data_IF_528586333682
#
_entry.id   IF_528586333682
#
_cell.length_a   1.000
_cell.length_b   1.000
_cell.length_c   1.000
_cell.angle_alpha   90.00
_cell.angle_beta   90.00
_cell.angle_gamma   90.00
#
_symmetry.space_group_name_H-M   'P 1'
#
loop_
_entity.id
_entity.type
_entity.pdbx_description
1 polymer ?
#
# COMPACT_ATOMS: atom_id res chain seq x y z
N UNK A 1 8.07 11.50 61.91
CA UNK A 1 8.65 10.59 60.88
C UNK A 1 7.92 10.47 59.64
N UNK A 2 6.32 11.01 59.47
CA UNK A 2 5.81 10.31 58.54
C UNK A 2 6.17 11.44 57.32
N UNK A 3 6.50 12.36 57.01
CA UNK A 3 6.41 13.34 55.69
C UNK A 3 7.38 12.82 54.54
N UNK A 4 8.62 12.31 54.61
CA UNK A 4 9.13 11.72 54.14
C UNK A 4 8.34 10.45 53.21
N UNK A 5 7.82 9.55 53.93
CA UNK A 5 7.13 8.93 53.37
C UNK A 5 5.86 9.26 52.22
N UNK A 6 4.86 10.51 52.68
CA UNK A 6 4.23 10.71 52.05
C UNK A 6 4.92 11.37 51.09
N UNK A 7 5.85 12.07 51.04
CA UNK A 7 6.34 12.62 49.89
C UNK A 7 7.30 11.78 48.73
N UNK A 8 7.64 10.76 48.98
CA UNK A 8 7.61 9.69 48.15
C UNK A 8 6.87 8.98 47.47
N UNK A 9 5.29 8.75 48.20
CA UNK A 9 3.92 8.34 47.62
C UNK A 9 3.15 9.65 46.88
N UNK A 10 3.77 10.53 46.94
CA UNK A 10 3.01 12.22 45.67
C UNK A 10 4.11 11.75 44.64
N UNK A 11 5.17 11.86 45.09
CA UNK A 11 6.69 11.70 43.93
C UNK A 11 6.32 10.52 42.89
N UNK A 12 5.61 9.58 43.53
CA UNK A 12 5.20 8.22 42.84
C UNK A 12 3.57 8.33 42.24
N UNK A 13 2.93 9.12 41.79
CA UNK A 13 1.69 9.25 41.93
C UNK A 13 2.08 10.18 40.54
N UNK A 14 3.10 10.70 40.51
CA UNK A 14 3.24 12.02 39.99
C UNK A 14 3.65 10.88 38.95
N UNK A 15 4.88 10.52 38.93
CA UNK A 15 5.88 9.55 37.85
C UNK A 15 4.81 8.53 37.14
N UNK A 16 3.67 7.91 38.17
CA UNK A 16 3.14 7.32 37.45
C UNK A 16 1.99 8.03 36.39
N UNK A 17 1.37 9.39 36.49
CA UNK A 17 0.57 9.88 36.14
C UNK A 17 1.52 10.58 34.29
N UNK A 18 2.70 10.85 34.62
CA UNK A 18 3.64 10.96 33.83
C UNK A 18 3.94 10.37 32.36
N UNK A 19 3.75 8.73 32.91
CA UNK A 19 4.00 7.61 32.70
C UNK A 19 2.65 7.45 31.76
N UNK A 20 1.92 7.42 32.41
CA UNK A 20 0.41 7.03 31.66
C UNK A 20 0.34 8.81 30.18
N UNK A 21 0.83 9.21 30.73
CA UNK A 21 0.45 10.50 29.43
C UNK A 21 1.86 10.06 28.55
N UNK A 22 2.67 9.78 28.97
CA UNK A 22 3.98 9.55 27.77
C UNK A 22 3.54 7.99 27.20
N UNK A 23 2.88 7.20 27.34
CA UNK A 23 2.11 6.28 27.02
C UNK A 23 1.24 6.46 26.05
N UNK A 24 0.34 7.21 26.61
CA UNK A 24 -0.87 7.64 25.78
C UNK A 24 -0.43 8.51 24.55
N UNK A 25 0.28 9.56 24.43
CA UNK A 25 1.12 10.03 23.48
C UNK A 25 1.76 9.44 22.64
N UNK A 26 2.67 8.55 23.02
CA UNK A 26 3.13 7.16 21.99
C UNK A 26 2.42 6.82 21.26
N UNK A 27 1.59 5.95 21.63
CA UNK A 27 0.05 5.44 21.40
C UNK A 27 -0.65 6.15 20.32
N UNK A 28 -0.47 7.51 20.47
CA UNK A 28 -1.30 8.44 19.15
C UNK A 28 -0.25 8.58 18.12
N UNK A 29 1.06 8.98 18.31
CA UNK A 29 2.09 9.05 17.35
C UNK A 29 2.37 7.68 16.60
N UNK A 30 2.08 6.27 17.29
CA UNK A 30 2.20 5.51 16.61
C UNK A 30 0.73 5.29 15.67
N UNK A 31 -0.47 5.71 16.04
CA UNK A 31 -1.96 5.71 15.23
C UNK A 31 -1.35 6.43 14.08
N UNK A 32 -1.22 7.55 14.86
CA UNK A 32 -1.10 8.78 13.16
C UNK A 32 -0.31 7.90 12.04
N UNK A 33 0.75 7.57 12.88
CA UNK A 33 1.80 6.65 11.49
C UNK A 33 1.09 5.96 10.93
N UNK A 34 0.57 5.13 11.55
CA UNK A 34 -0.20 3.81 10.99
C UNK A 34 -1.14 4.07 9.40
N UNK A 35 -1.73 5.56 10.07
CA UNK A 35 -2.96 6.10 9.20
C UNK A 35 -2.59 6.67 8.37
N UNK A 36 -1.47 7.79 8.12
CA UNK A 36 -0.59 8.24 7.30
C UNK A 36 0.35 6.96 6.46
N UNK A 37 0.90 5.92 7.04
CA UNK A 37 0.90 4.91 5.72
C UNK A 37 0.19 4.30 5.13
N UNK A 38 -1.41 3.88 5.38
CA UNK A 38 -2.11 3.63 4.66
C UNK A 38 -2.68 4.53 4.06
N UNK A 39 -3.03 5.45 4.08
CA UNK A 39 -3.09 7.08 3.21
C UNK A 39 -1.83 6.70 1.74
N UNK A 40 -0.70 6.45 2.14
CA UNK A 40 0.16 6.52 1.71
C UNK A 40 0.04 5.37 0.74
N UNK A 41 -0.33 3.75 1.07
CA UNK A 41 -0.61 3.14 0.08
C UNK A 41 -1.78 2.94 -0.72
N UNK A 42 -3.13 3.79 -0.23
CA UNK A 42 -3.66 3.98 -0.88
C UNK A 42 -3.89 5.04 -2.10
N UNK A 43 -2.77 6.08 -2.14
CA UNK A 43 -2.21 7.01 -3.19
C UNK A 43 -1.86 6.20 -4.17
N UNK A 44 -0.78 5.24 -3.76
CA UNK A 44 -0.07 4.12 -4.46
C UNK A 44 -0.91 3.70 -5.67
N UNK A 45 -2.16 2.83 -4.37
CA UNK A 45 -3.13 1.88 -5.65
C UNK A 45 -3.97 2.71 -6.80
N UNK A 46 -4.28 4.07 -5.83
CA UNK A 46 -4.85 4.89 -6.72
C UNK A 46 -3.90 5.33 -8.39
N UNK A 47 -2.76 5.89 -8.26
CA UNK A 47 -1.59 5.72 -9.25
C UNK A 47 -1.38 4.78 -9.80
N UNK A 48 -1.15 3.07 -9.05
CA UNK A 48 -1.06 2.14 -10.27
C UNK A 48 -2.80 1.84 -10.97
N UNK A 49 -3.76 2.23 -10.67
CA UNK A 49 -5.00 2.10 -11.10
C UNK A 49 -5.11 2.84 -12.51
N UNK A 50 -4.53 4.10 -11.94
CA UNK A 50 -4.84 5.22 -13.43
C UNK A 50 -3.61 4.63 -14.13
N UNK A 51 -2.28 4.42 -14.15
CA UNK A 51 -1.52 4.08 -15.09
C UNK A 51 -2.22 2.77 -15.54
N UNK A 52 -3.05 1.61 -15.38
CA UNK A 52 -3.78 0.92 -16.06
C UNK A 52 -4.67 1.16 -17.00
N UNK A 53 -5.32 2.71 -16.26
CA UNK A 53 -6.19 2.93 -17.15
C UNK A 53 -5.45 3.62 -18.62
N UNK A 54 -4.51 4.02 -18.17
CA UNK A 54 -3.77 5.05 -19.44
C UNK A 54 -3.13 3.65 -20.09
N UNK A 55 -2.72 2.41 -19.68
CA UNK A 55 -2.43 1.28 -21.02
C UNK A 55 -3.21 0.61 -21.50
N UNK A 56 -4.63 0.96 -20.37
CA UNK A 56 -5.84 -0.06 -21.61
C UNK A 56 -6.38 1.05 -22.86
N UNK A 57 -6.05 2.30 -22.16
CA UNK A 57 -6.83 2.91 -23.71
C UNK A 57 -5.44 3.45 -24.33
N UNK A 58 -4.23 2.78 -24.65
CA UNK A 58 -2.76 2.85 -25.59
C UNK A 58 -3.56 1.46 -26.23
N UNK A 59 -3.82 0.72 -25.50
CA UNK A 59 -3.88 -0.71 -25.91
C UNK A 59 -5.38 -0.73 -27.20
N UNK A 60 -6.38 -0.16 -26.66
CA UNK A 60 -7.33 0.59 -27.48
C UNK A 60 -7.16 1.16 -28.51
N UNK A 61 -6.25 2.41 -28.97
CA UNK A 61 -5.57 2.68 -29.72
C UNK A 61 -4.80 2.01 -30.66
N UNK A 62 -3.81 1.21 -29.86
CA UNK A 62 -3.05 0.47 -31.02
C UNK A 62 -4.10 -0.84 -31.43
N UNK A 63 -5.43 -1.28 -30.76
CA UNK A 63 -6.05 -1.96 -31.75
C UNK A 63 -6.36 -1.74 -32.68
N UNK A 64 -7.14 -0.23 -33.02
CA UNK A 64 -7.74 0.61 -33.84
C UNK A 64 -6.87 0.71 -34.69
N UNK A 65 -5.42 1.03 -34.55
CA UNK A 65 -4.82 1.57 -35.68
C UNK A 65 -4.15 0.13 -36.62
N UNK A 66 -3.85 -0.32 -36.05
CA UNK A 66 -3.29 -2.25 -36.54
C UNK A 66 -4.54 -2.92 -36.97
N UNK A 67 -5.45 -2.54 -36.71
CA UNK A 67 -6.68 -3.28 -37.34
C UNK A 67 -7.67 -4.39 -36.82
N UNK A 68 -6.77 -4.85 -35.65
CA UNK A 68 -7.29 -6.15 -34.85
C UNK A 68 -6.53 -6.65 -33.84
N UNK A 69 -7.10 -7.28 -33.04
CA UNK A 69 -6.33 -7.67 -31.64
C UNK A 69 -5.25 -8.68 -31.70
N UNK A 70 -5.04 -9.03 -32.51
CA UNK A 70 -3.19 -10.02 -33.04
C UNK A 70 -2.15 -8.92 -33.39
N UNK A 71 -3.12 -8.07 -34.45
CA UNK A 71 -1.74 -7.52 -34.53
C UNK A 71 -1.03 -6.51 -33.50
N UNK A 72 -1.84 -6.38 -32.97
CA UNK A 72 -1.46 -5.22 -32.12
C UNK A 72 -0.73 -5.97 -31.02
N UNK A 73 -1.48 -6.49 -30.52
CA UNK A 73 -0.48 -7.78 -29.76
C UNK A 73 0.64 -7.86 -29.90
N UNK A 74 0.75 -8.62 -31.67
CA UNK A 74 2.24 -8.39 -31.84
C UNK A 74 2.96 -7.37 -32.02
N UNK A 75 2.61 -6.18 -32.26
CA UNK A 75 3.19 -5.03 -32.10
C UNK A 75 3.87 -4.22 -30.77
N UNK A 76 2.94 -4.68 -29.61
CA UNK A 76 2.97 -4.63 -28.22
C UNK A 76 3.77 -6.03 -27.83
N UNK A 77 4.22 -6.54 -28.27
CA UNK A 77 4.81 -8.06 -27.61
C UNK A 77 4.33 -8.18 -26.12
N UNK A 78 2.63 -7.98 -26.57
CA UNK A 78 1.69 -8.93 -25.48
C UNK A 78 0.83 -9.85 -26.08
N UNK A 79 0.79 -10.97 -25.09
CA UNK A 79 -0.58 -11.96 -25.86
C UNK A 79 -1.81 -11.93 -25.99
N UNK A 80 -2.32 -12.10 -27.10
CA UNK A 80 -3.69 -12.06 -27.76
C UNK A 80 -5.07 -11.88 -26.54
N UNK A 81 -4.72 -12.82 -24.68
CA UNK A 81 -5.31 -12.49 -24.14
C UNK A 81 -5.37 -11.35 -23.11
N UNK A 82 -3.90 -11.25 -22.92
CA UNK A 82 -3.45 -9.57 -22.15
C UNK A 82 -4.40 -8.60 -22.89
N UNK A 83 -3.97 -7.92 -24.09
CA UNK A 83 -4.66 -7.25 -25.13
C UNK A 83 -6.25 -7.22 -24.72
N UNK A 84 -7.35 -8.58 -24.96
CA UNK A 84 -8.57 -8.88 -24.20
C UNK A 84 -9.05 -8.16 -22.64
N UNK A 85 -7.57 -8.46 -21.69
CA UNK A 85 -8.07 -8.11 -20.64
C UNK A 85 -7.94 -6.93 -20.48
N UNK A 86 -6.73 -5.91 -20.74
CA UNK A 86 -6.77 -4.28 -21.02
C UNK A 86 -7.75 -3.78 -21.92
N UNK A 87 -8.69 -4.51 -22.94
CA UNK A 87 -9.76 -4.07 -23.56
C UNK A 87 -11.13 -3.94 -22.64
N UNK A 88 -11.04 -5.44 -22.16
CA UNK A 88 -12.13 -5.03 -21.04
C UNK A 88 -12.16 -4.24 -20.08
N UNK A 89 -10.95 -3.81 -19.19
CA UNK A 89 -10.88 -2.80 -19.09
C UNK A 89 -10.92 -1.58 -19.32
N UNK A 90 -10.71 -1.00 -20.33
CA UNK A 90 -11.17 -0.36 -20.47
C UNK A 90 -12.20 0.07 -21.14
N UNK A 91 -13.32 -0.76 -21.77
CA UNK A 91 -15.10 -0.74 -21.38
C UNK A 91 -15.00 -0.55 -20.40
N UNK A 92 -15.10 -1.39 -19.38
CA UNK A 92 -15.79 -1.04 -18.18
C UNK A 92 -15.67 0.11 -17.54
N UNK A 93 -14.48 1.11 -18.28
CA UNK A 93 -13.90 2.67 -18.04
C UNK A 93 -15.08 3.62 -18.31
N UNK A 94 -14.95 3.32 -19.84
CA UNK A 94 -16.47 4.25 -20.51
C UNK A 94 -17.66 3.84 -20.59
N UNK A 95 -17.99 2.47 -19.85
CA UNK A 95 -19.27 2.58 -19.44
C UNK A 95 -19.73 3.31 -18.09
N UNK A 96 -18.38 2.83 -17.14
CA UNK A 96 -18.92 4.13 -15.55
C UNK A 96 -18.37 5.52 -15.85
N UNK A 97 -17.88 5.98 -16.93
CA UNK A 97 -18.06 7.31 -17.01
C UNK A 97 -19.08 7.82 -18.38
N UNK A 98 -19.67 7.43 -19.06
CA UNK A 98 -21.36 7.59 -19.54
C UNK A 98 -22.22 7.16 -18.50
N UNK A 99 -22.02 6.47 -17.42
CA UNK A 99 -23.50 6.33 -16.33
C UNK A 99 -23.25 7.77 -15.24
N UNK A 100 -21.85 8.24 -15.09
CA UNK A 100 -21.44 9.21 -14.21
C UNK A 100 -21.66 11.09 -14.98
N UNK A 101 -22.44 11.16 -16.45
CA UNK A 101 -21.97 11.82 -17.21
C UNK A 101 -23.80 12.38 -17.22
N UNK A 102 -24.51 10.94 -17.01
CA UNK A 102 -25.86 10.98 -16.57
C UNK A 102 -26.48 11.56 -15.27
N UNK A 103 -25.86 11.16 -14.29
CA UNK A 103 -26.03 11.74 -13.18
C UNK A 103 -25.44 12.81 -12.44
N UNK A 104 -24.50 13.36 -13.16
CA UNK A 104 -23.87 14.38 -12.88
C UNK A 104 -24.07 15.78 -13.25
N UNK A 105 -25.15 15.74 -14.28
CA UNK A 105 -25.22 16.71 -14.76
C UNK A 105 -26.24 18.00 -14.63
N UNK A 106 -26.18 18.13 -13.49
CA UNK A 106 -27.36 19.13 -12.38
C UNK A 106 -26.53 19.77 -11.33
N UNK A 107 -24.90 19.84 -11.06
CA UNK A 107 -24.55 20.52 -9.82
C UNK A 107 -23.37 21.47 -10.57
N UNK A 108 -22.83 21.34 -11.45
CA UNK A 108 -21.11 21.99 -11.56
C UNK A 108 -20.90 23.33 -12.43
N UNK A 109 -21.54 24.49 -11.42
CA UNK A 109 -21.30 25.48 -11.82
C UNK A 109 -21.18 26.51 -10.36
N UNK A 110 -19.87 26.41 -9.87
CA UNK A 110 -19.66 27.25 -8.94
C UNK A 110 -17.88 26.72 -8.12
N UNK A 111 -17.12 27.79 -9.42
CA UNK A 111 -15.86 27.71 -8.25
C UNK A 111 -14.64 27.97 -9.29
N UNK A 112 -14.51 28.63 -10.10
CA UNK A 112 -12.88 29.01 -10.76
C UNK A 112 -12.83 30.44 -10.56
N UNK A 113 -12.00 30.67 -9.78
CA UNK A 113 -11.07 31.69 -10.51
C UNK A 113 -9.94 32.01 -9.15
N UNK A 114 -8.78 31.93 -9.17
CA UNK A 114 -7.90 32.69 -10.34
C UNK A 114 -7.05 33.71 -9.19
N UNK A 115 -5.35 33.41 -9.50
CA UNK A 115 -4.75 34.95 -9.11
C UNK A 115 -4.30 34.25 -7.22
N UNK A 116 -2.87 34.40 -7.14
CA UNK A 116 -1.80 35.20 -7.30
C UNK A 116 -0.29 34.50 -6.87
N UNK A 117 0.41 34.59 -7.65
CA UNK A 117 1.97 34.57 -7.33
C UNK A 117 2.54 34.91 -6.54
N UNK A 118 4.04 34.40 -5.68
CA UNK A 118 5.07 34.86 -5.30
C UNK A 118 6.47 34.01 -5.86
N UNK A 119 7.43 34.72 -6.55
CA UNK A 119 8.18 34.39 -7.34
C UNK A 119 9.95 34.06 -6.35
N UNK A 120 10.42 33.20 -6.25
CA UNK A 120 12.13 33.73 -5.51
C UNK A 120 13.01 32.70 -6.49
N UNK A 121 13.50 33.30 -7.21
CA UNK A 121 14.54 33.22 -8.39
C UNK A 121 16.40 33.24 -7.32
N UNK A 122 16.71 31.85 -7.87
CA UNK A 122 18.09 32.32 -7.10
C UNK A 122 18.81 31.03 -8.32
N UNK A 123 19.37 31.49 -9.27
CA UNK A 123 19.93 30.49 -10.24
C UNK A 123 21.60 30.53 -9.61
N UNK A 124 22.51 29.93 -9.81
CA UNK A 124 23.25 29.26 -9.73
C UNK A 124 24.18 27.71 -9.16
N UNK A 125 24.87 26.88 -9.54
CA UNK A 125 25.46 26.99 -10.69
C UNK A 125 26.08 25.41 -11.32
N UNK A 126 26.48 25.46 -12.78
CA UNK A 126 26.92 23.82 -13.38
C UNK A 126 28.56 23.68 -12.63
N UNK A 127 27.99 22.60 -12.31
CA UNK A 127 30.02 22.10 -11.89
C UNK A 127 29.65 20.26 -12.47
N UNK A 128 30.23 19.46 -13.50
CA UNK A 128 30.06 18.43 -13.61
C UNK A 128 31.06 17.50 -12.71
N UNK A 129 30.64 16.42 -12.90
CA UNK A 129 31.14 14.85 -11.64
C UNK A 129 32.61 14.97 -11.83
N UNK A 130 33.33 14.18 -10.95
CA UNK A 130 33.33 12.66 -10.89
C UNK A 130 32.98 11.59 -9.84
N UNK A 131 33.11 10.22 -10.42
CA UNK A 131 32.89 9.09 -10.05
C UNK A 131 33.32 8.32 -8.83
N UNK A 132 32.53 7.31 -7.96
CA UNK A 132 33.25 6.74 -7.52
C UNK A 132 32.14 5.68 -6.16
N UNK A 133 31.81 5.20 -6.55
CA UNK A 133 31.38 3.67 -5.85
C UNK A 133 30.20 3.78 -4.57
N UNK A 134 29.89 2.36 -3.96
CA UNK A 134 28.53 2.23 -4.92
C UNK A 134 27.64 1.83 -3.63
N UNK A 135 26.14 1.27 -4.16
CA UNK A 135 25.04 0.98 -3.66
C UNK A 135 24.27 0.70 -2.67
N UNK A 136 23.29 0.90 -2.39
CA UNK A 136 21.83 0.11 -1.86
C UNK A 136 21.94 0.41 -0.17
N UNK A 137 21.47 1.73 0.08
CA UNK A 137 20.93 1.89 1.31
C UNK A 137 19.24 1.40 1.58
N UNK A 138 19.31 0.40 1.56
CA UNK A 138 17.73 -0.71 2.37
C UNK A 138 18.23 -0.52 3.80
N UNK A 139 17.51 0.70 4.33
CA UNK A 139 16.65 0.90 5.30
C UNK A 139 16.50 -0.65 6.24
N UNK A 140 17.67 -0.58 7.60
CA UNK A 140 17.90 -2.26 7.74
C UNK A 140 16.64 -2.31 8.77
N UNK A 141 16.09 -3.13 8.64
CA UNK A 141 14.92 -4.11 9.36
C UNK A 141 15.72 -5.14 10.51
N UNK A 142 15.22 -4.72 11.37
CA UNK A 142 16.07 -6.03 12.16
C UNK A 142 15.37 -7.13 12.05
N UNK A 143 16.83 -8.77 11.51
CA UNK A 143 16.05 -9.69 11.16
C UNK A 143 16.14 -10.49 12.54
N UNK A 144 14.89 -10.95 13.37
CA UNK A 144 14.56 -12.18 13.90
C UNK A 144 14.85 -12.99 13.78
N UNK A 145 15.76 -13.80 14.51
CA UNK A 145 16.62 -14.98 14.34
C UNK A 145 15.39 -15.84 15.13
N UNK A 146 15.01 -16.91 14.38
CA UNK A 146 14.40 -18.53 14.93
C UNK A 146 14.80 -19.14 14.94
N UNK A 147 15.44 -19.88 16.73
CA UNK A 147 16.48 -20.69 16.32
C UNK A 147 15.77 -22.17 16.16
N UNK A 148 16.38 -22.40 14.97
CA UNK A 148 15.82 -24.17 14.38
C UNK A 148 16.55 -25.22 14.92
N UNK A 149 15.63 -25.95 15.80
CA UNK A 149 16.00 -27.56 15.82
C UNK A 149 16.89 -27.70 17.46
N UNK A 150 16.09 -28.53 17.83
CA UNK A 150 16.71 -29.29 18.62
C UNK A 150 15.90 -30.25 19.10
N UNK A 151 15.62 -31.52 18.18
CA UNK A 151 14.83 -32.71 18.97
C UNK A 151 15.22 -33.19 20.32
N UNK A 152 14.57 -33.79 20.64
CA UNK A 152 14.75 -35.26 21.11
C UNK A 152 14.38 -36.47 20.88
N UNK A 153 15.08 -37.51 20.07
CA UNK A 153 14.51 -38.74 19.99
C UNK A 153 14.98 -39.27 21.65
N UNK A 154 13.98 -39.93 21.86
CA UNK A 154 13.42 -41.20 21.39
C UNK A 154 12.14 -42.20 22.15
N UNK A 155 11.49 -43.03 21.85
CA UNK A 155 11.26 -44.23 22.80
C UNK A 155 10.00 -44.30 23.41
N UNK A 156 8.47 -44.82 23.17
CA UNK A 156 7.95 -46.08 23.61
C UNK A 156 6.72 -45.91 22.99
N UNK A 157 6.89 -47.40 22.58
CA UNK A 157 5.13 -48.15 22.21
C UNK A 157 3.81 -47.47 21.91
N UNK A 158 3.61 -48.14 20.78
CA UNK A 158 1.68 -48.54 20.28
C UNK A 158 1.36 -49.51 21.16
N UNK A 159 -0.32 -49.70 20.75
CA UNK A 159 -1.18 -50.08 19.74
C UNK A 159 -2.63 -48.82 19.43
N UNK A 160 -2.43 -48.38 18.61
CA UNK A 160 -2.88 -49.30 17.14
C UNK A 160 -4.77 -49.05 17.74
N UNK A 161 -5.37 -48.39 17.78
CA UNK A 161 -6.91 -48.37 17.32
C UNK A 161 -7.74 -47.64 16.09
N UNK A 162 -7.67 -48.19 14.57
CA UNK A 162 -8.72 -47.96 13.83
C UNK A 162 -9.48 -46.60 13.43
N UNK A 163 -9.14 -46.27 12.27
CA UNK A 163 -10.36 -45.45 11.79
C UNK A 163 -11.64 -45.99 11.07
N UNK A 164 -12.70 -45.77 11.13
CA UNK A 164 -13.53 -45.45 10.29
C UNK A 164 -13.73 -44.72 9.84
N UNK A 165 -13.75 -43.45 9.03
CA UNK A 165 -14.34 -43.21 7.72
C UNK A 165 -15.83 -43.34 7.53
N UNK A 166 -16.67 -42.26 7.51
CA UNK A 166 -17.74 -41.92 7.06
C UNK A 166 -18.20 -39.97 6.69
N UNK A 167 -17.84 -40.23 5.44
CA UNK A 167 -18.78 -38.97 4.36
C UNK A 167 -19.36 -40.04 3.63
N UNK A 168 -20.73 -39.56 3.21
CA UNK A 168 -21.24 -38.45 2.76
C UNK A 168 -22.53 -37.74 2.80
N UNK A 169 -22.45 -36.38 2.43
CA UNK A 169 -23.53 -35.64 1.74
C UNK A 169 -24.85 -36.43 1.16
N UNK A 170 -25.61 -35.72 0.87
CA UNK A 170 -26.76 -34.58 0.69
C UNK A 170 -28.68 -34.93 1.15
N UNK A 171 -29.03 -34.62 1.65
CA UNK A 171 -30.67 -34.30 1.16
C UNK A 171 -31.35 -33.35 1.85
#
# INVERSE_FOLDING_TARGET
MTSRHNERLQARRQALREQHKRELEEAKRRQAAQLASITTFDQRIAKLEDAKRDVAGAVAEAVAAFGGRRDAAAALGLTTAEVRDYLNTWNEQVERDTDREEEGGAGAAAGASTGEDTQAAGAAGNTAAPAGAPEGGNPAVPRQENPVGTAPETTTAHPSAAVPAQVPDPL
#
